data_IF_015634837856
#
_entry.id   IF_015634837856
#
_cell.length_a   1.000
_cell.length_b   1.000
_cell.length_c   1.000
_cell.angle_alpha   90.00
_cell.angle_beta   90.00
_cell.angle_gamma   90.00
#
_symmetry.space_group_name_H-M   'P 1'
#
loop_
_entity.id
_entity.type
_entity.pdbx_description
1 polymer ?
#
# COMPACT_ATOMS: atom_id res chain seq x y z
N UNK A 1 -25.84 7.49 -3.70
CA UNK A 1 -24.49 7.61 -2.77
C UNK A 1 -25.52 8.08 -1.22
N UNK A 2 -25.00 7.49 -0.57
CA UNK A 2 -24.83 8.02 0.91
C UNK A 2 -24.05 8.94 1.69
N UNK A 3 -24.47 9.69 2.45
CA UNK A 3 -23.19 10.47 3.01
C UNK A 3 -23.52 10.03 4.44
N UNK A 4 -22.12 9.94 5.02
CA UNK A 4 -21.64 9.55 5.94
C UNK A 4 -20.36 10.59 7.10
N UNK A 5 -21.24 11.32 7.78
CA UNK A 5 -20.47 12.52 8.33
C UNK A 5 -20.14 12.71 9.44
N UNK A 6 -18.84 12.76 10.38
CA UNK A 6 -18.53 13.40 11.56
C UNK A 6 -19.07 12.22 12.28
N UNK A 7 -18.82 10.49 11.63
CA UNK A 7 -18.90 9.62 12.84
C UNK A 7 -17.91 9.25 13.50
N UNK A 8 -18.23 8.33 14.58
CA UNK A 8 -16.87 7.11 15.34
C UNK A 8 -17.68 6.08 15.31
N UNK A 9 -16.26 5.50 14.79
CA UNK A 9 -17.05 4.07 14.67
C UNK A 9 -15.91 3.31 15.57
N UNK A 10 -16.20 2.75 16.68
CA UNK A 10 -15.41 1.32 17.29
C UNK A 10 -15.58 0.42 17.45
N UNK A 11 -14.57 -0.34 17.41
CA UNK A 11 -15.05 -2.18 17.52
C UNK A 11 -15.76 -2.56 16.75
N UNK A 12 -16.24 -2.36 15.34
CA UNK A 12 -16.57 -2.80 14.76
C UNK A 12 -16.03 -3.45 13.83
N UNK A 13 -16.76 -4.85 13.39
CA UNK A 13 -15.85 -6.01 12.88
C UNK A 13 -16.63 -6.64 11.27
N UNK A 14 -16.57 -7.07 10.71
CA UNK A 14 -16.93 -7.31 9.17
C UNK A 14 -16.13 -8.59 9.46
N UNK A 15 -16.88 -9.08 9.22
CA UNK A 15 -15.92 -11.07 9.05
C UNK A 15 -15.67 -11.74 7.64
N UNK A 16 -16.43 -10.62 6.43
CA UNK A 16 -16.72 -11.04 5.44
C UNK A 16 -17.68 -11.56 4.79
N UNK A 17 -18.07 -10.49 3.04
CA UNK A 17 -18.84 -11.47 2.51
C UNK A 17 -20.11 -9.88 2.37
N UNK A 18 -19.47 -9.30 2.90
CA UNK A 18 -19.85 -7.77 3.12
C UNK A 18 -19.96 -6.70 1.74
N UNK A 19 -20.75 -6.10 1.38
CA UNK A 19 -21.07 -5.48 0.40
C UNK A 19 -20.78 -3.84 0.81
N UNK A 20 -20.07 -3.00 0.74
CA UNK A 20 -20.13 -1.52 1.14
C UNK A 20 -20.08 -0.40 -0.27
N UNK A 21 -21.09 -0.21 -0.57
CA UNK A 21 -21.53 0.75 -1.71
C UNK A 21 -21.95 2.06 -1.62
N UNK A 22 -21.36 2.98 -2.84
CA UNK A 22 -22.46 4.15 -3.14
C UNK A 22 -22.07 5.29 -2.25
N UNK A 23 -20.60 4.87 -1.15
CA UNK A 23 -20.44 5.85 -0.30
C UNK A 23 -19.88 7.08 -0.40
N UNK A 24 -20.14 7.58 1.04
CA UNK A 24 -19.44 9.04 0.79
C UNK A 24 -19.10 9.41 2.40
N UNK A 25 -17.82 9.15 2.51
CA UNK A 25 -17.58 9.20 4.08
C UNK A 25 -16.61 10.29 4.44
N UNK A 26 -16.63 11.37 5.21
CA UNK A 26 -16.05 12.29 5.35
C UNK A 26 -15.83 12.67 7.27
N UNK A 27 -14.86 13.56 7.54
CA UNK A 27 -14.23 13.83 8.77
C UNK A 27 -15.07 12.50 9.89
N UNK A 28 -14.37 11.48 9.63
CA UNK A 28 -15.04 10.21 10.44
C UNK A 28 -14.01 9.36 11.13
N UNK A 29 -13.93 9.05 12.28
CA UNK A 29 -12.99 7.96 12.70
C UNK A 29 -13.43 6.81 13.10
N UNK A 30 -12.14 5.68 12.57
CA UNK A 30 -12.62 4.28 12.91
C UNK A 30 -11.64 3.94 14.13
N UNK A 31 -12.00 3.86 15.45
CA UNK A 31 -11.22 3.03 16.05
C UNK A 31 -11.74 1.43 16.91
N UNK A 32 -10.50 0.80 16.70
CA UNK A 32 -10.25 -0.36 17.38
C UNK A 32 -11.13 -1.46 15.89
N UNK A 33 -11.24 -1.03 15.01
CA UNK A 33 -11.82 -1.06 13.71
C UNK A 33 -11.62 -3.01 12.95
N UNK A 34 -11.74 -3.89 12.37
CA UNK A 34 -11.82 -5.06 11.08
C UNK A 34 -12.48 -4.81 10.06
N UNK A 35 -11.95 -4.85 8.68
CA UNK A 35 -12.86 -5.17 7.72
C UNK A 35 -12.59 -6.70 6.86
N UNK A 36 -13.40 -7.44 6.81
CA UNK A 36 -13.19 -8.40 5.70
C UNK A 36 -12.18 -9.60 6.67
N UNK A 37 -12.96 -9.80 8.07
CA UNK A 37 -11.50 -10.94 8.40
C UNK A 37 -11.73 -12.56 7.95
N UNK A 38 -11.93 -12.15 6.39
CA UNK A 38 -12.35 -14.11 6.28
C UNK A 38 -11.04 -14.19 5.60
N UNK A 39 -10.56 -16.04 6.06
CA UNK A 39 -9.85 -16.44 5.37
C UNK A 39 -9.49 -17.24 4.16
N UNK A 40 -10.51 -16.60 3.24
CA UNK A 40 -10.98 -17.43 2.34
C UNK A 40 -11.61 -16.31 1.44
N UNK A 41 -10.64 -16.62 -0.46
CA UNK A 41 -10.82 -15.93 -1.39
C UNK A 41 -12.44 -15.25 -1.67
N UNK A 42 -13.31 -16.59 -1.32
CA UNK A 42 -14.72 -16.27 -1.94
C UNK A 42 -15.54 -16.06 -1.10
N UNK A 43 -15.24 -15.32 0.09
CA UNK A 43 -15.64 -14.77 1.42
C UNK A 43 -15.23 -13.09 1.36
N UNK A 44 -14.14 -12.97 0.80
CA UNK A 44 -13.71 -11.05 0.41
C UNK A 44 -14.98 -10.77 0.49
N UNK A 45 -15.12 -9.52 1.07
CA UNK A 45 -16.08 -8.22 1.35
C UNK A 45 -15.43 -7.22 0.22
N UNK A 46 -16.52 -6.75 -0.43
CA UNK A 46 -16.28 -5.85 -1.50
C UNK A 46 -16.65 -4.34 -1.44
N UNK A 47 -15.94 -3.18 -1.60
CA UNK A 47 -16.11 -1.69 -2.02
C UNK A 47 -16.48 -1.43 -2.84
N UNK A 48 -16.99 -0.86 -2.94
CA UNK A 48 -17.57 -0.04 -4.45
C UNK A 48 -17.94 1.43 -4.60
N UNK A 49 -17.48 2.41 -5.63
CA UNK A 49 -18.34 3.48 -5.23
C UNK A 49 -18.00 4.32 -4.03
N UNK A 50 -16.79 4.54 -3.51
CA UNK A 50 -16.59 5.18 -2.15
C UNK A 50 -15.95 5.97 -2.00
N UNK A 51 -15.94 7.30 -1.78
CA UNK A 51 -15.23 8.25 -1.39
C UNK A 51 -15.02 8.45 -0.32
N UNK A 52 -13.71 8.41 0.66
CA UNK A 52 -13.18 8.50 2.00
C UNK A 52 -12.36 10.17 1.75
N UNK A 53 -12.72 11.35 2.84
CA UNK A 53 -11.76 11.96 2.99
C UNK A 53 -11.78 12.61 4.23
N UNK A 54 -10.49 13.19 4.83
CA UNK A 54 -10.52 13.65 6.09
C UNK A 54 -10.68 12.81 6.95
N UNK A 55 -10.21 11.28 6.82
CA UNK A 55 -10.64 10.78 8.18
C UNK A 55 -9.60 10.26 8.83
N UNK A 56 -9.73 9.62 9.62
CA UNK A 56 -9.43 9.03 11.14
C UNK A 56 -9.05 7.49 11.07
N UNK A 57 -8.07 7.00 11.10
CA UNK A 57 -8.10 5.49 11.59
C UNK A 57 -7.14 5.11 12.39
N UNK A 58 -7.55 4.18 13.88
CA UNK A 58 -6.36 4.01 15.02
C UNK A 58 -6.95 2.55 15.27
N UNK A 59 -5.81 1.69 15.18
CA UNK A 59 -5.74 0.70 15.54
C UNK A 59 -6.97 -0.38 14.48
N UNK A 60 -6.60 -0.13 13.25
CA UNK A 60 -7.65 -1.10 12.32
C UNK A 60 -6.66 -1.84 11.44
N UNK A 61 -7.36 -2.04 10.49
CA UNK A 61 -7.22 -3.64 9.69
C UNK A 61 -8.27 -3.26 8.90
N UNK A 62 -7.17 -3.85 7.57
CA UNK A 62 -8.46 -4.36 6.75
C UNK A 62 -7.79 -5.82 6.27
N UNK A 63 -8.30 -6.58 6.12
CA UNK A 63 -8.71 -8.04 5.77
C UNK A 63 -8.91 -8.29 4.49
N UNK A 64 -8.38 -9.32 3.74
CA UNK A 64 -9.25 -9.84 1.90
C UNK A 64 -9.83 -8.74 1.39
N UNK A 65 -10.03 -8.33 1.14
CA UNK A 65 -11.48 -7.08 0.47
C UNK A 65 -10.54 -7.27 -1.00
N UNK A 66 -11.96 -6.61 -1.90
CA UNK A 66 -11.89 -6.07 -3.36
C UNK A 66 -12.28 -4.70 -3.11
N UNK A 67 -11.24 -4.06 -3.33
CA UNK A 67 -11.94 -1.81 -3.55
C UNK A 67 -12.14 -1.93 -5.29
N UNK A 68 -12.88 -1.40 -5.22
CA UNK A 68 -13.25 -0.94 -6.69
C UNK A 68 -13.74 0.62 -6.77
N UNK A 69 -13.41 1.27 -7.75
CA UNK A 69 -13.77 2.67 -8.11
C UNK A 69 -13.71 3.30 -6.42
N UNK A 70 -12.63 3.20 -5.77
CA UNK A 70 -12.78 3.85 -4.18
C UNK A 70 -11.22 5.26 -4.24
N UNK A 71 -11.63 6.18 -3.63
CA UNK A 71 -11.22 7.51 -3.57
C UNK A 71 -10.87 7.72 -2.00
N UNK A 72 -9.62 7.91 -1.86
CA UNK A 72 -8.87 8.04 -0.90
C UNK A 72 -8.19 9.44 -0.17
N UNK A 73 -8.99 10.40 0.51
CA UNK A 73 -8.26 11.99 0.31
C UNK A 73 -8.29 12.34 1.54
N UNK A 74 -6.79 12.12 1.99
CA UNK A 74 -6.57 12.78 3.42
C UNK A 74 -7.26 11.59 4.58
N UNK A 75 -6.26 10.57 5.02
CA UNK A 75 -6.42 10.10 5.82
C UNK A 75 -5.24 9.78 6.82
N UNK A 76 -5.56 10.54 8.08
CA UNK A 76 -4.64 10.27 9.44
C UNK A 76 -4.41 8.60 10.22
N UNK A 77 -3.84 8.47 10.30
CA UNK A 77 -3.68 6.72 10.59
C UNK A 77 -2.65 6.61 11.72
N UNK A 78 -3.29 5.93 13.06
CA UNK A 78 -2.46 5.56 13.92
C UNK A 78 -2.47 4.22 14.48
N UNK A 79 -1.12 3.00 14.68
CA UNK A 79 -0.28 3.68 14.11
C UNK A 79 -0.34 3.10 12.65
N UNK A 80 -0.58 2.13 12.05
CA UNK A 80 -0.48 1.15 10.55
C UNK A 80 -1.86 1.19 10.62
N UNK A 81 -2.08 1.19 9.07
CA UNK A 81 -3.16 0.62 8.57
C UNK A 81 -2.63 -0.78 8.08
N UNK A 82 -2.74 -2.26 8.17
CA UNK A 82 -2.66 -3.20 8.01
C UNK A 82 -3.49 -3.52 6.29
N UNK A 83 -3.28 -3.55 5.39
CA UNK A 83 -4.23 -4.37 4.34
C UNK A 83 -3.79 -5.69 3.94
N UNK A 84 -4.74 -6.52 4.29
CA UNK A 84 -4.29 -8.05 3.88
C UNK A 84 -4.73 -8.81 3.03
N UNK A 85 -3.78 -9.20 1.82
CA UNK A 85 -4.15 -9.33 0.51
C UNK A 85 -5.30 -8.87 -0.73
N UNK A 86 -5.71 -7.08 -0.17
CA UNK A 86 -6.64 -7.02 -0.82
C UNK A 86 -5.85 -6.65 -2.30
N UNK A 87 -7.45 -6.91 -3.27
CA UNK A 87 -7.33 -6.89 -4.01
C UNK A 87 -7.72 -4.86 -4.93
N UNK A 88 -7.22 -4.32 -6.00
CA UNK A 88 -7.62 -2.72 -6.03
C UNK A 88 -7.73 -3.29 -7.62
N UNK A 89 -8.97 -2.10 -8.06
CA UNK A 89 -9.16 -1.98 -9.04
C UNK A 89 -9.74 0.02 -9.12
N UNK A 90 -8.87 0.64 -10.30
CA UNK A 90 -9.08 1.57 -9.88
C UNK A 90 -9.69 2.85 -8.80
N UNK A 91 -8.36 2.60 -7.95
CA UNK A 91 -7.95 2.77 -6.34
C UNK A 91 -7.40 4.08 -6.06
N UNK A 92 -7.51 5.37 -5.94
CA UNK A 92 -6.93 6.29 -5.63
C UNK A 92 -6.64 6.63 -4.33
N UNK A 93 -5.21 7.57 -3.62
CA UNK A 93 -4.75 7.86 -2.93
C UNK A 93 -4.60 9.22 -2.91
N UNK A 94 -4.89 10.41 -2.42
CA UNK A 94 -4.38 11.58 -2.64
C UNK A 94 -4.60 12.28 -0.85
N UNK A 95 -3.71 13.59 -0.69
CA UNK A 95 -3.61 14.28 0.44
C UNK A 95 -2.78 13.62 1.22
N UNK A 96 -2.45 14.01 2.27
CA UNK A 96 -1.71 13.42 3.54
C UNK A 96 -2.11 12.21 4.27
N UNK A 97 -1.52 11.43 3.88
CA UNK A 97 -1.75 9.71 4.57
C UNK A 97 -0.90 9.48 5.48
N UNK A 98 -1.44 8.83 6.50
CA UNK A 98 -0.88 8.14 7.48
C UNK A 98 0.33 6.81 6.73
N UNK A 99 0.06 5.96 8.26
CA UNK A 99 1.50 4.72 7.12
C UNK A 99 0.49 3.97 7.41
N UNK A 100 0.87 3.39 5.78
CA UNK A 100 0.10 1.84 5.59
C UNK A 100 0.82 0.93 4.87
N UNK A 101 0.67 -0.39 5.08
CA UNK A 101 1.18 -1.42 4.46
C UNK A 101 0.15 -2.43 4.10
N UNK A 102 0.34 -2.76 2.83
CA UNK A 102 -0.37 -4.04 1.68
C UNK A 102 0.45 -4.76 1.84
N UNK A 103 -0.20 -5.90 2.64
CA UNK A 103 0.42 -7.41 2.56
C UNK A 103 0.44 -8.56 1.24
N UNK A 104 0.79 -9.54 1.49
CA UNK A 104 0.89 -10.37 -0.03
C UNK A 104 -0.26 -11.38 0.91
N UNK A 105 0.02 -11.62 1.92
CA UNK A 105 -0.94 -12.72 3.13
C UNK A 105 -2.23 -12.42 3.02
N UNK A 106 -2.73 -13.21 3.38
CA UNK A 106 -4.52 -12.84 3.88
C UNK A 106 -4.54 -12.49 5.10
N UNK A 107 -3.61 -12.10 6.13
CA UNK A 107 -3.80 -12.21 7.52
C UNK A 107 -2.57 -12.47 7.97
N UNK A 108 -2.26 -12.12 9.09
CA UNK A 108 -0.67 -12.00 10.04
C UNK A 108 -0.29 -13.99 9.62
N UNK A 109 1.11 -14.11 9.72
CA UNK A 109 1.14 -15.48 10.07
C UNK A 109 1.03 -16.89 8.98
N UNK A 110 0.05 -16.35 7.67
CA UNK A 110 -0.27 -17.08 7.15
C UNK A 110 0.59 -18.20 6.35
N UNK A 111 1.22 -19.11 6.77
CA UNK A 111 2.21 -20.45 5.89
C UNK A 111 1.40 -21.42 5.59
N UNK A 112 -0.06 -21.86 5.61
CA UNK A 112 -0.95 -22.46 4.22
C UNK A 112 -0.80 -22.16 3.26
N UNK A 113 0.04 -23.18 2.60
CA UNK A 113 0.56 -23.51 1.18
C UNK A 113 -1.04 -22.99 0.09
N UNK A 114 -1.86 -23.97 0.57
CA UNK A 114 -3.71 -24.04 -0.32
C UNK A 114 -3.64 -22.63 0.29
N UNK A 115 -4.09 -22.41 1.18
CA UNK A 115 -4.82 -20.68 1.28
C UNK A 115 -3.95 -19.38 0.37
N UNK A 116 -2.54 -19.66 0.42
CA UNK A 116 -1.76 -18.63 -0.17
C UNK A 116 -1.77 -19.11 -1.86
N UNK A 117 -2.07 -20.08 -1.81
CA UNK A 117 -2.32 -20.47 -3.82
C UNK A 117 -3.32 -20.28 -3.64
N UNK A 118 -4.70 -20.59 -3.09
CA UNK A 118 -6.26 -20.13 -3.46
C UNK A 118 -6.11 -18.07 -3.91
N UNK A 119 -5.68 -17.93 -3.03
CA UNK A 119 -5.30 -16.36 -3.07
C UNK A 119 -4.34 -15.73 -4.45
N UNK A 120 -3.20 -16.52 -4.21
CA UNK A 120 -2.62 -15.95 -5.36
C UNK A 120 -3.04 -16.27 -6.92
N UNK A 121 -4.06 -17.23 -7.09
CA UNK A 121 -4.97 -17.67 -8.32
C UNK A 121 -5.93 -16.61 -8.17
N UNK A 122 -7.04 -16.44 -7.72
CA UNK A 122 -8.11 -15.41 -7.54
C UNK A 122 -7.43 -13.87 -7.77
N UNK A 123 -5.64 -13.55 -6.99
CA UNK A 123 -5.70 -12.24 -7.46
C UNK A 123 -4.79 -11.86 -9.12
N UNK A 124 -4.24 -13.34 -9.17
CA UNK A 124 -4.11 -13.21 -11.41
C UNK A 124 -5.27 -12.77 -11.73
N UNK A 125 -6.22 -13.47 -11.85
CA UNK A 125 -7.43 -13.69 -12.39
C UNK A 125 -7.84 -12.19 -12.22
N UNK A 126 -8.16 -11.54 -10.91
CA UNK A 126 -8.30 -10.30 -10.92
C UNK A 126 -7.74 -9.38 -11.73
N UNK A 127 -6.38 -9.22 -11.76
CA UNK A 127 -5.37 -8.21 -12.43
C UNK A 127 -5.41 -8.28 -13.68
N UNK A 128 -5.11 -9.77 -14.25
CA UNK A 128 -5.45 -9.94 -16.06
C UNK A 128 -6.51 -8.89 -16.46
N UNK A 129 -7.66 -8.60 -15.74
CA UNK A 129 -8.73 -7.85 -16.15
C UNK A 129 -8.88 -6.37 -15.98
N UNK A 130 -7.87 -5.73 -15.39
CA UNK A 130 -7.20 -4.75 -14.85
C UNK A 130 -6.53 -4.07 -15.42
N UNK A 131 -7.20 -2.62 -15.95
CA UNK A 131 -6.13 -1.61 -16.81
C UNK A 131 -5.34 -0.97 -15.94
N UNK A 132 -5.90 -0.71 -14.39
CA UNK A 132 -5.45 0.06 -13.37
C UNK A 132 -5.51 -0.18 -12.03
N UNK A 133 -4.41 -0.63 -11.11
CA UNK A 133 -5.51 -1.12 -10.31
C UNK A 133 -5.18 -0.02 -9.18
N UNK A 134 -4.11 0.60 -8.86
CA UNK A 134 -4.06 1.80 -7.57
C UNK A 134 -3.09 3.31 -8.32
N UNK A 135 -3.60 4.53 -7.74
CA UNK A 135 -3.23 5.80 -8.03
C UNK A 135 -2.78 6.34 -6.46
N UNK A 136 -1.15 6.28 -6.28
CA UNK A 136 -0.80 6.94 -5.58
C UNK A 136 0.29 8.30 -5.96
N UNK A 137 -0.24 8.83 -7.17
CA UNK A 137 0.73 9.48 -7.57
C UNK A 137 0.38 10.98 -7.06
N UNK A 138 -0.62 11.06 -6.11
CA UNK A 138 -0.94 12.36 -5.22
C UNK A 138 -0.89 12.40 -3.81
N UNK A 139 -0.45 11.07 -3.58
CA UNK A 139 -0.32 10.64 -2.14
C UNK A 139 0.89 11.11 -0.94
N UNK A 140 0.88 11.80 -0.31
CA UNK A 140 2.24 12.17 0.55
C UNK A 140 2.02 11.22 1.49
N UNK A 141 2.56 10.54 1.77
CA UNK A 141 2.83 9.09 2.61
C UNK A 141 3.42 9.56 3.88
N UNK A 142 2.98 9.24 5.33
CA UNK A 142 4.37 9.17 6.52
C UNK A 142 5.19 7.90 6.08
N UNK A 143 4.06 7.10 5.90
CA UNK A 143 5.39 5.74 4.90
C UNK A 143 4.09 4.53 4.38
N UNK A 144 4.90 4.19 3.28
CA UNK A 144 4.45 3.39 2.66
C UNK A 144 5.16 1.79 1.92
N UNK A 145 4.29 0.99 2.31
CA UNK A 145 4.83 -0.62 1.94
C UNK A 145 3.65 -1.39 1.18
N UNK A 146 4.05 -1.77 -0.04
CA UNK A 146 3.28 -2.82 -1.38
C UNK A 146 3.69 -3.64 -1.71
N UNK A 147 3.13 -4.71 -1.50
CA UNK A 147 3.15 -6.25 -2.15
C UNK A 147 1.73 -6.39 -2.61
N UNK A 148 2.03 -7.61 -3.55
CA UNK A 148 0.68 -8.15 -4.01
C UNK A 148 -0.30 -6.99 -5.00
N UNK A 149 0.45 -5.77 -5.19
CA UNK A 149 -0.02 -5.37 -6.56
C UNK A 149 0.84 -5.54 -7.61
N UNK A 150 0.33 -5.57 -8.50
CA UNK A 150 1.36 -5.69 -9.77
C UNK A 150 1.68 -4.44 -10.30
N UNK A 151 3.22 -4.21 -9.94
CA UNK A 151 3.78 -2.58 -9.77
C UNK A 151 3.56 -1.52 -11.34
N UNK A 152 3.43 -2.23 -12.52
CA UNK A 152 3.11 -1.78 -13.36
C UNK A 152 1.48 -1.36 -13.72
N UNK A 153 0.70 -2.11 -12.92
CA UNK A 153 -0.38 -1.23 -12.71
C UNK A 153 -1.04 -0.07 -11.48
N UNK A 154 0.36 0.38 -11.10
CA UNK A 154 0.51 0.87 -9.72
C UNK A 154 0.66 2.78 -10.97
N UNK A 155 0.23 3.99 -11.05
CA UNK A 155 0.20 5.15 -11.20
C UNK A 155 1.34 5.80 -9.68
N UNK A 156 2.03 6.32 -10.48
CA UNK A 156 2.92 6.93 -9.71
C UNK A 156 3.48 8.35 -10.08
N UNK A 157 3.90 8.96 -9.24
CA UNK A 157 4.84 9.84 -9.20
C UNK A 157 6.25 9.89 -9.40
N UNK A 158 6.69 10.01 -10.77
CA UNK A 158 7.82 9.47 -11.02
C UNK A 158 9.05 10.45 -10.17
N UNK A 159 8.90 11.64 -9.83
CA UNK A 159 9.94 12.23 -8.91
C UNK A 159 10.07 11.90 -7.86
N UNK A 160 8.90 10.84 -6.91
CA UNK A 160 8.84 10.90 -5.61
C UNK A 160 8.56 9.09 -5.18
N UNK A 161 8.38 8.28 -6.43
CA UNK A 161 7.77 7.25 -6.36
C UNK A 161 8.53 6.18 -7.46
N UNK A 162 9.68 5.14 -7.10
CA UNK A 162 10.24 4.79 -8.54
C UNK A 162 10.48 3.12 -8.18
N UNK A 163 10.27 2.37 -9.23
CA UNK A 163 10.15 1.13 -9.14
C UNK A 163 11.64 0.44 -8.81
N UNK A 164 12.17 -0.25 -8.56
CA UNK A 164 13.59 -0.84 -8.50
C UNK A 164 13.60 -2.16 -8.80
N UNK A 165 13.85 -2.70 -9.90
CA UNK A 165 13.91 -4.32 -10.48
C UNK A 165 15.41 -5.17 -10.43
N UNK A 166 15.57 -5.95 -10.40
CA UNK A 166 16.44 -7.18 -9.72
C UNK A 166 17.89 -7.02 -11.01
N UNK A 167 17.06 -6.83 -12.05
CA UNK A 167 17.45 -7.05 -13.51
C UNK A 167 18.38 -5.63 -13.78
N UNK A 168 18.46 -4.52 -12.69
CA UNK A 168 18.86 -3.24 -13.16
C UNK A 168 19.63 -2.92 -11.65
N UNK A 169 19.25 -3.85 -10.89
CA UNK A 169 19.87 -3.73 -9.38
C UNK A 169 20.71 -5.25 -9.04
N UNK A 170 21.66 -4.94 -9.10
CA UNK A 170 22.93 -6.36 -9.13
C UNK A 170 23.59 -6.25 -7.89
N UNK A 171 22.72 -5.67 -6.51
CA UNK A 171 23.23 -5.65 -5.21
C UNK A 171 23.63 -4.53 -4.94
N UNK A 172 23.50 -4.39 -2.98
CA UNK A 172 24.24 -3.36 -2.47
C UNK A 172 25.74 -2.81 -2.89
N UNK A 173 26.53 -3.65 -3.47
CA UNK A 173 27.91 -3.40 -3.69
C UNK A 173 28.11 -2.20 -4.61
N UNK A 174 26.88 -2.07 -5.49
CA UNK A 174 26.07 -1.06 -6.75
C UNK A 174 26.35 0.50 -6.35
N UNK A 175 26.09 0.60 -4.97
CA UNK A 175 25.64 1.78 -4.44
C UNK A 175 27.06 2.55 -3.92
N UNK A 176 27.86 1.59 -3.42
CA UNK A 176 29.33 2.80 -3.08
C UNK A 176 29.13 2.26 -1.70
N UNK A 177 30.30 2.79 -1.19
CA UNK A 177 30.43 2.78 0.02
C UNK A 177 30.18 3.80 1.19
N UNK A 178 29.73 5.17 0.80
CA UNK A 178 29.37 5.96 1.40
C UNK A 178 27.64 5.87 1.18
N UNK A 179 27.02 4.92 1.23
CA UNK A 179 25.67 4.80 0.52
C UNK A 179 24.71 4.72 1.79
N UNK A 180 25.27 3.60 2.37
CA UNK A 180 24.75 3.28 3.68
C UNK A 180 24.48 4.20 4.59
N UNK A 181 25.61 5.26 5.12
CA UNK A 181 25.66 6.50 6.30
C UNK A 181 25.38 7.54 5.34
N UNK A 182 24.97 8.02 4.37
CA UNK A 182 24.59 8.64 3.90
C UNK A 182 22.57 8.85 3.70
N UNK A 183 22.14 7.57 3.25
CA UNK A 183 20.78 7.07 3.12
C UNK A 183 20.26 5.99 3.89
N UNK A 184 20.87 5.88 5.10
CA UNK A 184 20.68 4.60 5.96
C UNK A 184 19.44 3.57 5.83
N UNK A 185 18.40 4.77 5.94
CA UNK A 185 16.72 3.88 5.58
C UNK A 185 16.53 3.33 4.31
N UNK A 186 16.44 4.43 3.07
CA UNK A 186 17.14 3.63 1.73
C UNK A 186 17.84 2.53 2.08
N UNK A 187 18.78 2.48 2.22
CA UNK A 187 19.90 1.28 2.22
C UNK A 187 19.40 0.21 3.05
N UNK A 188 19.10 0.19 4.07
CA UNK A 188 17.67 -0.71 4.40
C UNK A 188 17.02 -1.51 3.65
N UNK A 189 16.01 -0.71 3.30
CA UNK A 189 15.14 -1.12 2.06
C UNK A 189 15.31 -1.79 1.08
N UNK A 190 16.89 -1.23 0.12
CA UNK A 190 17.19 -1.98 -0.36
C UNK A 190 18.19 -3.55 -0.29
N UNK A 191 18.76 -3.08 1.05
CA UNK A 191 18.77 -4.70 1.75
C UNK A 191 18.11 -5.78 1.90
N UNK A 192 16.88 -5.31 2.47
CA UNK A 192 15.27 -6.26 2.99
C UNK A 192 15.30 -6.67 1.20
N UNK A 193 15.48 -5.95 0.08
CA UNK A 193 15.06 -6.48 -1.71
C UNK A 193 15.84 -7.47 -1.90
N UNK A 194 16.92 -6.99 -1.54
CA UNK A 194 17.80 -8.00 -2.30
C UNK A 194 18.15 -8.79 -1.85
N UNK A 195 17.80 -9.20 -0.47
CA UNK A 195 17.66 -10.73 0.40
C UNK A 195 16.47 -11.51 -0.34
N UNK A 196 15.63 -10.65 -0.65
CA UNK A 196 14.03 -11.13 -0.75
C UNK A 196 14.04 -11.53 -2.21
N UNK A 197 12.93 -12.72 -2.36
CA UNK A 197 12.92 -13.42 -3.75
C UNK A 197 11.72 -12.40 -4.99
N UNK A 198 12.05 -11.14 -4.32
CA UNK A 198 10.95 -10.28 -5.38
C UNK A 198 11.88 -9.70 -6.50
N UNK A 199 11.21 -9.51 -7.48
CA UNK A 199 12.00 -9.21 -8.94
C UNK A 199 11.88 -7.86 -8.85
N UNK A 200 11.28 -6.99 -8.30
CA UNK A 200 10.93 -5.31 -8.00
C UNK A 200 10.54 -5.23 -6.60
N UNK A 201 11.01 -3.96 -6.40
CA UNK A 201 10.42 -3.28 -5.11
C UNK A 201 9.55 -1.82 -5.79
N UNK A 202 8.63 -0.98 -4.84
CA UNK A 202 8.24 -0.01 -4.86
C UNK A 202 9.02 0.59 -4.02
N UNK A 203 9.75 1.65 -4.04
CA UNK A 203 10.15 2.96 -3.18
C UNK A 203 9.50 4.00 -3.00
N UNK A 204 8.86 4.70 -2.02
CA UNK A 204 8.27 5.92 -1.85
C UNK A 204 8.38 6.85 -0.98
N UNK A 205 9.28 7.99 -1.25
CA UNK A 205 9.50 9.04 -0.75
C UNK A 205 8.15 9.58 0.50
N UNK A 206 8.89 9.00 1.62
CA UNK A 206 7.76 9.51 2.57
C UNK A 206 7.18 11.05 3.23
N UNK A 207 6.55 11.85 1.80
CA UNK A 207 6.64 13.36 2.10
C UNK A 207 6.20 13.82 3.17
N UNK A 208 5.04 13.02 3.74
CA UNK A 208 5.03 13.77 5.35
C UNK A 208 5.00 13.30 6.87
N UNK A 209 6.45 12.44 5.98
CA UNK A 209 7.45 11.89 7.64
C UNK A 209 8.37 13.37 8.16
N UNK A 210 8.54 13.06 9.04
CA UNK A 210 10.05 13.95 8.84
C UNK A 210 11.16 14.29 8.44
N UNK A 211 11.60 15.40 8.40
CA UNK A 211 12.38 16.03 7.63
C UNK A 211 13.32 15.31 6.67
N UNK A 212 14.17 14.49 7.94
CA UNK A 212 15.53 14.23 7.80
C UNK A 212 15.14 12.57 7.18
N UNK A 213 14.37 12.06 7.43
CA UNK A 213 13.43 10.73 6.85
C UNK A 213 13.16 11.39 5.56
N UNK A 214 12.29 11.91 5.46
CA UNK A 214 12.21 12.56 3.53
C UNK A 214 13.62 12.97 3.12
N UNK A 215 14.62 13.59 3.66
CA UNK A 215 15.76 13.83 2.72
C UNK A 215 16.28 12.44 2.52
N UNK A 216 16.38 11.78 3.61
CA UNK A 216 17.46 10.59 3.19
C UNK A 216 16.76 9.71 1.99
N UNK A 217 15.39 9.38 2.48
CA UNK A 217 14.64 8.69 1.04
C UNK A 217 14.64 9.76 -0.54
N UNK A 218 14.64 10.99 -0.63
CA UNK A 218 14.49 11.88 -1.47
C UNK A 218 16.30 11.95 -2.32
N UNK A 219 16.98 11.99 -1.22
CA UNK A 219 18.49 12.06 -1.80
C UNK A 219 19.05 9.90 -2.22
N UNK A 220 18.57 9.11 -1.58
CA UNK A 220 18.87 8.08 -2.03
C UNK A 220 18.36 7.58 -3.25
N UNK A 221 16.74 7.54 -3.49
CA UNK A 221 16.16 7.86 -4.78
C UNK A 221 16.76 9.11 -5.97
N UNK A 222 17.76 9.62 -5.64
CA UNK A 222 18.02 10.45 -6.66
C UNK A 222 19.27 9.82 -7.17
N UNK A 223 20.08 9.30 -6.14
CA UNK A 223 21.56 8.52 -6.22
C UNK A 223 21.24 7.36 -7.34
N UNK A 224 20.00 6.24 -6.70
CA UNK A 224 19.06 5.36 -7.37
C UNK A 224 19.49 5.71 -9.00
N UNK A 225 18.78 6.86 -9.17
CA UNK A 225 18.75 7.50 -10.24
C UNK A 225 20.09 7.72 -11.47
N UNK A 226 20.92 8.92 -10.37
CA UNK A 226 22.42 8.75 -10.74
C UNK A 226 23.40 7.64 -11.07
N UNK A 227 23.06 7.02 -10.85
CA UNK A 227 23.52 5.35 -11.04
C UNK A 227 23.00 4.38 -11.90
N UNK A 228 21.87 4.85 -12.68
CA UNK A 228 20.77 4.42 -13.79
C UNK A 228 20.30 3.22 -13.37
N UNK A 229 20.18 2.82 -11.50
CA UNK A 229 19.23 2.03 -11.49
C UNK A 229 17.67 2.04 -11.01
N UNK A 230 17.01 3.61 -10.74
CA UNK A 230 15.63 3.87 -11.10
C UNK A 230 15.57 3.97 -11.91
N UNK A 231 14.60 3.76 -13.09
CA UNK A 231 14.23 4.63 -13.81
C UNK A 231 13.01 5.40 -13.75
N UNK A 232 12.90 6.24 -14.92
CA UNK A 232 11.79 7.03 -14.71
C UNK A 232 10.16 6.23 -14.55
#
# INVERSE_FOLDING_TARGET
MQHIGAQQFSMKFDTGGSAFEALRIANSSFDNCGMSLSKRPSRMSAVRDVHVSNCKVINCEIGPTVLEDVQIDGLDVNPILLLWSCFFRRVSLAGKIGKIKINLEPFAFCTDAGVLAAFAEQRSAFYEATNWALDISRARFVDFACKGVPLDLIRRDPQTQVIIRKRDFGGLDMLGSQFADAFPETHTRLSIFSDSDAEAVLLVVPLAAARNRREDWAGGIAELRRLGIASE
#
